data_IF_794698702930
#
_entry.id   IF_794698702930
#
_cell.length_a   1.000
_cell.length_b   1.000
_cell.length_c   1.000
_cell.angle_alpha   90.00
_cell.angle_beta   90.00
_cell.angle_gamma   90.00
#
_symmetry.space_group_name_H-M   'P 1'
#
loop_
_entity.id
_entity.type
_entity.pdbx_description
1 polymer ?
#
# COMPACT_ATOMS: atom_id res chain seq x y z
N UNK A 1 -12.51 -7.40 -15.60
CA UNK A 1 -11.41 -8.32 -14.94
C UNK A 1 -10.25 -7.70 -15.40
N UNK A 2 -9.23 -7.50 -15.07
CA UNK A 2 -7.75 -6.96 -15.06
C UNK A 2 -6.90 -8.22 -15.89
N UNK A 3 -7.47 -9.24 -15.33
CA UNK A 3 -6.71 -10.57 -16.47
C UNK A 3 -7.00 -10.66 -17.86
N UNK A 4 -8.13 -10.35 -17.85
CA UNK A 4 -8.52 -10.62 -19.10
C UNK A 4 -8.55 -9.14 -19.98
N UNK A 5 -9.07 -8.31 -19.29
CA UNK A 5 -8.20 -7.06 -20.35
C UNK A 5 -7.08 -7.00 -21.06
N UNK A 6 -5.82 -7.54 -20.19
CA UNK A 6 -4.65 -7.80 -20.27
C UNK A 6 -3.59 -9.09 -20.11
N UNK A 7 -4.51 -9.72 -21.24
CA UNK A 7 -4.13 -11.66 -21.13
C UNK A 7 -2.62 -11.58 -21.71
N UNK A 8 -2.05 -10.79 -21.88
CA UNK A 8 0.00 -11.06 -22.24
C UNK A 8 0.60 -10.21 -21.31
N UNK A 9 0.04 -9.90 -20.10
CA UNK A 9 0.75 -9.74 -19.10
C UNK A 9 0.67 -11.08 -17.49
N UNK A 10 -0.29 -11.53 -17.84
CA UNK A 10 -0.83 -13.00 -16.99
C UNK A 10 -1.16 -13.82 -17.46
N UNK A 11 -0.47 -15.05 -16.44
CA UNK A 11 -1.05 -16.65 -16.27
C UNK A 11 -2.38 -16.69 -16.00
N UNK A 12 -2.36 -17.92 -16.24
CA UNK A 12 -4.00 -18.71 -15.54
C UNK A 12 -3.98 -18.51 -14.13
N UNK A 13 -3.00 -18.55 -13.31
CA UNK A 13 -2.93 -18.58 -11.80
C UNK A 13 -3.26 -17.32 -11.04
N UNK A 14 -2.86 -15.90 -12.12
CA UNK A 14 -3.86 -14.73 -11.79
C UNK A 14 -4.81 -14.34 -12.38
N UNK A 15 -5.61 -15.10 -13.19
CA UNK A 15 -7.35 -15.16 -13.52
C UNK A 15 -7.96 -15.80 -12.58
N UNK A 16 -7.37 -16.47 -11.67
CA UNK A 16 -8.11 -17.66 -10.43
C UNK A 16 -8.09 -16.87 -9.27
N UNK A 17 -6.68 -16.44 -9.37
CA UNK A 17 -6.60 -15.46 -7.78
C UNK A 17 -7.34 -14.15 -7.95
N UNK A 18 -7.48 -13.14 -9.24
CA UNK A 18 -8.39 -12.58 -9.29
C UNK A 18 -10.29 -12.52 -9.33
N UNK A 19 -10.45 -14.21 -9.67
CA UNK A 19 -11.89 -14.34 -9.39
C UNK A 19 -12.41 -14.00 -7.78
N UNK A 20 -11.24 -14.75 -6.98
CA UNK A 20 -10.86 -14.72 -5.74
C UNK A 20 -11.42 -13.54 -4.94
N UNK A 21 -10.36 -12.74 -5.44
CA UNK A 21 -9.92 -10.85 -5.10
C UNK A 21 -11.39 -10.54 -5.67
N UNK A 22 -12.20 -10.62 -6.59
CA UNK A 22 -13.43 -9.74 -6.52
C UNK A 22 -14.71 -10.61 -6.05
N UNK A 23 -14.33 -11.98 -5.35
CA UNK A 23 -15.76 -11.88 -4.79
C UNK A 23 -15.41 -11.85 -3.20
N UNK A 24 -13.97 -11.31 -3.05
CA UNK A 24 -13.95 -11.19 -1.33
C UNK A 24 -14.82 -9.52 -0.73
N UNK A 25 -15.16 -10.37 0.35
CA UNK A 25 -15.62 -9.26 1.15
C UNK A 25 -15.44 -9.35 2.56
N UNK A 26 -15.16 -8.53 3.01
CA UNK A 26 -14.70 -8.06 4.54
C UNK A 26 -15.66 -6.67 5.76
N UNK A 27 -15.26 -6.73 6.64
CA UNK A 27 -16.23 -5.94 7.81
C UNK A 27 -15.14 -5.93 8.94
N UNK A 28 -15.92 -4.89 9.56
CA UNK A 28 -15.05 -5.22 11.31
C UNK A 28 -13.91 -4.14 11.17
N UNK A 29 -13.24 -4.58 12.24
CA UNK A 29 -11.92 -4.18 12.47
C UNK A 29 -10.50 -4.50 11.55
N UNK A 30 -9.43 -4.36 11.75
CA UNK A 30 -8.39 -4.51 11.15
C UNK A 30 -8.59 -6.40 11.39
N UNK A 31 -7.98 -7.03 12.84
CA UNK A 31 -7.77 -8.15 12.83
C UNK A 31 -9.12 -8.88 11.92
N UNK A 32 -10.32 -8.91 12.24
CA UNK A 32 -11.38 -9.31 11.42
C UNK A 32 -11.10 -9.34 9.52
N UNK A 33 -10.72 -8.49 9.27
CA UNK A 33 -10.07 -8.06 8.29
C UNK A 33 -9.05 -9.18 7.63
N UNK A 34 -8.15 -9.25 8.32
CA UNK A 34 -6.77 -9.85 8.12
C UNK A 34 -7.35 -11.61 8.31
N UNK A 35 -7.66 -11.57 9.56
CA UNK A 35 -8.50 -12.98 9.64
C UNK A 35 -9.16 -13.93 8.53
N UNK A 36 -9.96 -12.91 7.72
CA UNK A 36 -10.82 -13.25 6.49
C UNK A 36 -9.56 -12.97 5.48
N UNK A 37 -9.08 -12.42 5.31
CA UNK A 37 -7.57 -12.25 3.83
C UNK A 37 -7.36 -13.81 4.06
N UNK A 38 -6.81 -14.41 5.16
CA UNK A 38 -5.91 -15.11 5.86
C UNK A 38 -7.13 -16.63 4.95
N UNK A 39 -7.85 -16.62 5.56
CA UNK A 39 -9.08 -17.71 5.46
C UNK A 39 -9.49 -17.89 3.55
N UNK A 40 -8.91 -16.20 3.10
CA UNK A 40 -9.79 -16.63 1.56
C UNK A 40 -8.26 -16.82 1.06
N UNK A 41 -7.28 -17.43 1.44
CA UNK A 41 -6.11 -17.53 0.52
C UNK A 41 -4.96 -16.48 -0.16
N UNK A 42 -5.60 -14.95 0.15
CA UNK A 42 -5.07 -14.28 -0.19
C UNK A 42 -4.04 -13.63 0.33
N UNK A 43 -3.58 -13.83 1.64
CA UNK A 43 -2.12 -13.72 2.54
C UNK A 43 -1.16 -14.52 1.81
N UNK A 44 -1.00 -15.39 1.05
CA UNK A 44 0.05 -16.17 0.81
C UNK A 44 0.83 -15.57 0.09
N UNK A 45 2.45 -15.92 -0.27
CA UNK A 45 3.67 -15.43 -1.08
C UNK A 45 2.79 -15.65 -2.43
N UNK A 46 3.44 -14.46 -2.91
CA UNK A 46 3.14 -13.82 -4.34
C UNK A 46 3.87 -13.27 -4.97
N UNK A 47 4.20 -13.34 -6.30
CA UNK A 47 4.79 -12.10 -6.94
C UNK A 47 3.97 -10.71 -7.78
N UNK A 48 4.81 -10.01 -7.77
CA UNK A 48 4.09 -8.53 -7.72
C UNK A 48 2.97 -8.26 -8.73
N UNK A 49 2.77 -8.92 -9.50
CA UNK A 49 1.69 -9.32 -10.53
C UNK A 49 0.30 -9.88 -9.84
N UNK A 50 0.62 -10.57 -9.29
CA UNK A 50 -0.61 -11.30 -8.05
C UNK A 50 -0.59 -10.12 -7.14
N UNK A 51 0.35 -9.10 -6.28
CA UNK A 51 -0.40 -7.99 -5.56
C UNK A 51 -0.83 -7.10 -6.22
N UNK A 52 -0.59 -6.89 -7.54
CA UNK A 52 -1.60 -5.83 -7.85
C UNK A 52 -2.79 -6.68 -8.19
N UNK A 53 -2.79 -7.53 -8.84
CA UNK A 53 -4.28 -8.66 -8.94
C UNK A 53 -5.41 -7.87 -7.48
N UNK A 54 -4.49 -8.74 -6.35
CA UNK A 54 -5.27 -8.35 -4.61
C UNK A 54 -5.49 -7.24 -4.79
N UNK A 55 -4.87 -6.35 -4.91
CA UNK A 55 -4.66 -4.76 -4.03
C UNK A 55 -5.52 -3.99 -5.20
N UNK A 56 -5.83 -4.20 -6.58
CA UNK A 56 -6.90 -3.41 -7.46
C UNK A 56 -8.23 -3.19 -6.92
N UNK A 57 -8.29 -4.79 -6.56
CA UNK A 57 -9.61 -5.61 -6.34
C UNK A 57 -10.06 -4.63 -4.93
N UNK A 58 -9.49 -4.96 -4.21
CA UNK A 58 -9.53 -4.62 -2.29
C UNK A 58 -9.74 -3.33 -2.44
N UNK A 59 -8.68 -2.55 -3.08
CA UNK A 59 -8.94 -0.97 -2.63
C UNK A 59 -10.22 -0.47 -4.04
N UNK A 60 -10.51 -0.69 -5.11
CA UNK A 60 -11.99 -0.72 -5.73
C UNK A 60 -13.21 -1.25 -4.44
N UNK A 61 -13.40 -1.94 -3.59
CA UNK A 61 -14.40 -2.27 -2.67
C UNK A 61 -13.97 -1.84 -1.55
N UNK A 62 -13.09 -1.51 -1.02
CA UNK A 62 -12.85 -1.56 0.30
C UNK A 62 -11.18 -0.55 0.86
N UNK A 63 -11.23 0.38 0.61
CA UNK A 63 -9.96 1.21 0.82
C UNK A 63 -9.08 0.78 2.49
N UNK A 64 -9.48 0.27 2.88
CA UNK A 64 -9.50 -0.23 4.35
C UNK A 64 -9.15 -1.83 4.42
N UNK A 65 -9.43 -2.47 3.62
CA UNK A 65 -8.71 -3.94 3.54
C UNK A 65 -7.42 -3.81 2.46
N UNK A 66 -7.61 -3.38 1.55
CA UNK A 66 -6.29 -3.03 1.01
C UNK A 66 -5.08 -2.74 1.66
N UNK A 67 -5.51 -1.74 2.64
CA UNK A 67 -4.23 -1.61 3.37
C UNK A 67 -3.99 -2.66 4.41
N UNK A 68 -5.08 -3.02 5.22
CA UNK A 68 -5.01 -4.19 5.75
C UNK A 68 -3.98 -5.09 5.16
N UNK A 69 -4.35 -5.48 4.17
CA UNK A 69 -3.35 -6.51 3.18
C UNK A 69 -2.23 -6.18 2.70
N UNK A 70 -2.23 -5.33 2.87
CA UNK A 70 -0.60 -4.71 1.93
C UNK A 70 0.34 -4.54 3.49
N UNK A 71 0.08 -3.97 4.44
CA UNK A 71 0.38 -4.07 5.86
C UNK A 71 1.01 -5.53 6.28
N UNK A 72 0.38 -6.24 6.15
CA UNK A 72 0.46 -7.76 6.21
C UNK A 72 1.38 -8.34 5.78
N UNK A 73 1.49 -7.60 4.10
CA UNK A 73 2.78 -8.05 3.56
C UNK A 73 3.81 -7.53 3.69
N UNK A 74 3.95 -6.26 4.23
CA UNK A 74 5.59 -5.18 4.47
C UNK A 74 5.50 -6.31 5.33
N UNK A 75 4.84 -6.79 6.27
CA UNK A 75 5.14 -7.07 7.88
C UNK A 75 6.21 -8.71 8.05
N UNK A 76 5.34 -9.15 7.15
CA UNK A 76 5.89 -10.86 6.50
C UNK A 76 6.82 -10.75 5.57
N UNK A 77 7.70 -9.97 4.76
CA UNK A 77 8.49 -9.68 3.98
C UNK A 77 9.78 -9.73 4.45
N UNK A 78 9.81 -8.98 5.55
CA UNK A 78 11.18 -9.08 6.25
C UNK A 78 11.84 -10.00 6.62
N UNK A 79 10.48 -10.59 7.04
CA UNK A 79 10.84 -12.03 8.16
C UNK A 79 11.14 -13.38 7.57
N UNK A 80 10.46 -13.51 5.95
CA UNK A 80 10.79 -14.23 4.95
C UNK A 80 11.96 -14.14 4.17
N UNK A 81 12.46 -13.25 4.13
CA UNK A 81 13.79 -12.84 3.50
C UNK A 81 14.82 -13.20 4.24
N UNK A 82 14.49 -13.13 5.90
CA UNK A 82 15.64 -13.26 6.73
C UNK A 82 15.55 -14.66 6.99
N UNK A 83 14.32 -15.47 6.59
CA UNK A 83 14.03 -16.70 7.24
C UNK A 83 14.22 -17.12 8.57
N UNK A 84 13.83 -16.04 9.14
CA UNK A 84 13.27 -15.50 10.72
C UNK A 84 12.13 -16.01 11.51
N UNK A 85 11.86 -16.17 11.99
CA UNK A 85 10.26 -16.69 13.03
C UNK A 85 9.54 -17.50 12.02
N UNK A 86 9.55 -18.57 11.51
CA UNK A 86 8.97 -18.99 10.61
C UNK A 86 7.64 -19.34 11.06
N UNK A 87 7.08 -19.54 12.61
CA UNK A 87 5.98 -19.57 13.08
C UNK A 87 4.80 -18.48 12.91
N UNK A 88 5.84 -17.42 13.47
CA UNK A 88 5.01 -16.17 12.92
C UNK A 88 4.67 -15.61 11.70
N UNK A 89 5.31 -16.20 10.69
CA UNK A 89 5.05 -15.81 9.37
C UNK A 89 4.10 -16.69 8.95
N UNK A 90 3.61 -18.06 9.57
CA UNK A 90 2.70 -19.03 9.18
C UNK A 90 1.43 -18.45 9.62
N UNK A 91 1.36 -18.05 10.70
CA UNK A 91 0.14 -17.40 11.65
C UNK A 91 0.01 -15.65 11.43
N UNK A 92 0.74 -15.47 10.90
CA UNK A 92 0.72 -13.86 9.71
C UNK A 92 -0.42 -14.52 8.43
N UNK A 93 0.40 -15.84 8.21
CA UNK A 93 -0.12 -15.69 6.26
C UNK A 93 -1.55 -15.94 6.79
N UNK A 94 -1.52 -17.15 7.73
CA UNK A 94 -3.21 -17.62 8.14
C UNK A 94 -4.03 -16.37 8.53
N UNK A 95 -3.65 -15.43 8.61
CA UNK A 95 -4.46 -14.19 9.58
C UNK A 95 -4.44 -14.14 10.55
N UNK A 96 -3.77 -15.17 11.44
CA UNK A 96 -4.33 -15.24 13.41
C UNK A 96 -3.41 -14.44 13.57
N UNK A 97 -2.38 -13.62 13.04
CA UNK A 97 -1.04 -12.93 13.71
C UNK A 97 -1.26 -11.25 13.16
N UNK A 98 -1.70 -10.33 13.30
CA UNK A 98 -1.53 -9.36 12.44
C UNK A 98 -0.17 -8.69 12.87
N UNK A 99 0.20 -8.18 12.04
CA UNK A 99 1.78 -7.50 11.93
C UNK A 99 1.63 -5.98 11.56
N UNK A 100 2.57 -4.86 12.13
CA UNK A 100 2.85 -4.12 11.68
C UNK A 100 4.40 -3.84 11.17
N UNK A 101 4.53 -3.32 10.39
CA UNK A 101 5.94 -2.30 9.53
C UNK A 101 6.17 -1.25 10.00
N UNK A 102 7.14 -0.81 11.13
CA UNK A 102 7.71 0.11 11.75
C UNK A 102 9.35 1.00 11.21
N UNK A 103 9.15 1.85 10.79
CA UNK A 103 10.29 2.09 9.84
C UNK A 103 10.56 3.40 10.54
N UNK A 104 9.10 4.30 9.88
CA UNK A 104 9.01 5.89 10.07
C UNK A 104 9.09 6.25 11.56
N UNK A 105 9.90 7.47 11.65
CA UNK A 105 10.11 8.14 13.23
C UNK A 105 9.73 9.54 12.94
N UNK A 106 9.66 10.43 14.10
CA UNK A 106 8.87 11.65 14.06
C UNK A 106 10.05 12.75 13.37
N UNK A 107 11.32 12.40 13.41
CA UNK A 107 11.96 13.53 12.84
C UNK A 107 13.07 12.24 11.46
N UNK A 108 12.12 11.33 11.24
CA UNK A 108 13.17 10.59 10.44
C UNK A 108 11.60 9.98 9.66
N UNK A 109 11.58 10.53 8.32
CA UNK A 109 10.40 9.69 6.72
C UNK A 109 11.00 9.40 5.60
N UNK A 110 11.17 10.07 5.15
CA UNK A 110 12.16 9.52 3.74
C UNK A 110 13.51 9.42 3.93
N UNK A 111 14.51 10.23 4.77
CA UNK A 111 15.67 10.05 5.24
C UNK A 111 15.77 8.69 6.36
N UNK A 112 15.17 7.93 6.06
CA UNK A 112 15.67 6.52 6.62
C UNK A 112 16.93 5.87 7.43
N UNK A 113 17.99 7.00 7.04
CA UNK A 113 19.22 6.78 7.60
C UNK A 113 19.27 7.26 8.85
N UNK A 114 18.52 8.50 9.00
CA UNK A 114 18.23 9.49 10.17
C UNK A 114 17.52 8.94 11.13
N UNK A 115 16.50 7.27 11.37
CA UNK A 115 16.01 7.19 12.73
C UNK A 115 16.81 7.15 14.00
N UNK A 116 16.32 7.36 14.86
CA UNK A 116 16.90 7.66 16.38
C UNK A 116 16.25 6.46 17.37
N UNK A 117 15.66 5.69 16.89
CA UNK A 117 15.40 4.47 17.93
C UNK A 117 16.66 3.48 17.54
N UNK A 118 17.11 3.76 18.88
CA UNK A 118 18.20 2.61 19.10
C UNK A 118 18.06 1.01 19.54
N UNK A 119 18.77 0.03 19.88
CA UNK A 119 19.33 -1.05 20.02
C UNK A 119 20.27 -1.08 21.00
N UNK A 120 19.74 -2.07 22.33
CA UNK A 120 21.16 -2.47 22.92
C UNK A 120 20.84 -4.11 23.22
N UNK A 121 22.17 -4.95 23.28
CA UNK A 121 22.23 -6.25 23.46
C UNK A 121 21.45 -6.48 25.14
N UNK A 122 20.75 -7.38 25.37
CA UNK A 122 20.24 -7.87 26.58
C UNK A 122 20.17 -9.21 26.66
N UNK A 123 21.51 -9.75 27.85
CA UNK A 123 21.64 -11.63 27.08
C UNK A 123 21.83 -11.64 26.20
N UNK A 124 20.76 -12.53 25.70
CA UNK A 124 20.62 -13.28 24.27
C UNK A 124 19.79 -12.35 23.36
N UNK A 125 18.92 -11.45 24.10
CA UNK A 125 17.92 -10.47 22.82
C UNK A 125 18.53 -8.93 22.90
N UNK A 126 17.14 -8.81 22.85
CA UNK A 126 17.99 -6.91 22.87
C UNK A 126 16.76 -5.91 23.05
N UNK A 127 17.29 -4.92 23.74
CA UNK A 127 16.15 -3.80 24.34
C UNK A 127 16.07 -2.54 23.36
N UNK A 128 14.60 -1.93 22.82
CA UNK A 128 14.54 -1.13 21.83
C UNK A 128 14.05 -0.02 22.57
N UNK A 129 14.58 1.24 22.25
CA UNK A 129 13.97 3.10 22.95
C UNK A 129 13.78 3.34 21.60
N UNK A 130 12.90 4.21 21.55
CA UNK A 130 12.11 5.49 20.74
C UNK A 130 11.13 5.01 20.12
N UNK A 131 10.62 5.91 19.30
CA UNK A 131 9.11 6.10 18.69
C UNK A 131 9.17 6.21 17.51
N UNK A 132 7.90 5.13 17.31
CA UNK A 132 8.05 4.85 15.47
C UNK A 132 6.56 5.53 15.35
N UNK A 133 6.34 6.26 14.04
CA UNK A 133 5.07 7.13 13.73
C UNK A 133 4.55 7.44 12.83
N UNK A 134 3.04 6.89 12.80
CA UNK A 134 2.28 6.93 11.68
C UNK A 134 2.38 5.09 11.16
N UNK A 135 2.64 4.25 12.06
CA UNK A 135 2.62 3.25 12.11
C UNK A 135 1.40 2.47 11.55
N UNK A 136 1.20 2.00 10.32
CA UNK A 136 -0.59 1.37 9.93
C UNK A 136 -0.46 0.04 10.69
N UNK A 137 -2.20 -0.55 10.96
CA UNK A 137 -1.73 -1.47 12.36
C UNK A 137 -1.49 -1.67 13.56
N UNK A 138 -0.82 -0.59 13.80
CA UNK A 138 -0.13 -0.51 14.92
C UNK A 138 -1.11 -1.10 16.30
N UNK A 139 -1.84 0.09 16.28
CA UNK A 139 -2.87 -0.54 17.59
C UNK A 139 -3.94 -1.72 17.20
N UNK A 140 -3.75 -2.63 16.98
CA UNK A 140 -4.40 -3.77 16.08
C UNK A 140 -3.38 -4.77 16.62
N UNK A 141 -2.28 -4.54 16.00
CA UNK A 141 -0.85 -5.34 15.39
C UNK A 141 -1.01 -6.34 16.52
N UNK A 142 -0.27 -7.82 16.85
CA UNK A 142 0.40 -9.09 17.67
C UNK A 142 1.47 -8.43 17.92
N UNK A 143 2.12 -8.31 16.58
CA UNK A 143 3.46 -7.96 16.54
C UNK A 143 3.90 -6.76 15.36
N UNK A 144 5.13 -6.50 15.58
CA UNK A 144 5.67 -5.37 14.74
C UNK A 144 7.51 -6.01 14.30
N UNK A 145 7.72 -5.80 12.82
CA UNK A 145 8.89 -5.33 12.66
C UNK A 145 9.17 -3.67 12.58
N UNK A 146 10.61 -3.71 13.22
CA UNK A 146 10.99 -2.48 13.22
C UNK A 146 12.66 -2.11 13.37
N UNK A 147 12.65 -1.78 12.94
CA UNK A 147 14.05 -1.15 12.33
C UNK A 147 14.24 0.00 13.56
N UNK A 148 15.53 -0.01 13.89
CA UNK A 148 16.66 0.68 14.78
C UNK A 148 18.14 0.46 14.67
N UNK A 149 18.93 1.59 14.71
CA UNK A 149 19.95 1.80 15.23
C UNK A 149 20.70 0.60 15.83
N UNK A 150 21.78 -0.55 15.23
CA UNK A 150 22.55 -1.26 16.23
C UNK A 150 23.84 -0.86 16.33
N UNK A 151 24.54 -0.03 17.43
CA UNK A 151 26.03 0.74 17.03
C UNK A 151 25.80 1.46 15.41
N UNK A 152 26.28 1.69 14.63
CA UNK A 152 26.44 2.22 13.35
C UNK A 152 25.62 2.10 12.12
N UNK A 153 24.82 0.37 12.56
CA UNK A 153 24.32 0.20 11.48
C UNK A 153 22.52 0.21 11.90
N UNK A 154 21.65 0.20 10.87
CA UNK A 154 20.30 -0.09 10.97
C UNK A 154 19.87 -1.49 10.69
N UNK A 155 19.43 -2.11 11.92
CA UNK A 155 19.19 -3.72 12.06
C UNK A 155 17.77 -3.72 12.34
N UNK A 156 16.92 -4.83 11.66
CA UNK A 156 15.73 -5.20 11.85
C UNK A 156 15.53 -6.07 13.36
N UNK A 157 14.64 -5.54 13.62
CA UNK A 157 13.88 -6.74 14.95
C UNK A 157 12.48 -7.05 14.80
N UNK A 158 12.50 -7.70 15.50
CA UNK A 158 10.81 -7.83 16.08
C UNK A 158 10.61 -7.86 17.24
N UNK A 159 9.39 -6.97 17.60
CA UNK A 159 8.91 -7.13 19.11
C UNK A 159 7.13 -7.59 18.88
N UNK A 160 7.48 -8.72 19.90
CA UNK A 160 5.81 -8.93 20.54
C UNK A 160 5.31 -7.68 20.86
N UNK A 161 3.81 -7.72 20.85
CA UNK A 161 3.26 -7.05 21.80
C UNK A 161 3.62 -5.77 22.28
N UNK A 162 3.90 -4.72 20.97
CA UNK A 162 4.42 -3.51 21.22
C UNK A 162 3.84 -2.97 21.85
N UNK A 163 4.34 -1.74 22.76
CA UNK A 163 3.25 -0.63 23.35
C UNK A 163 2.72 0.79 22.43
N UNK A 164 1.65 0.49 22.07
CA UNK A 164 0.99 1.03 20.99
C UNK A 164 -0.04 2.37 21.26
N UNK A 165 -0.30 3.36 20.89
CA UNK A 165 -1.07 4.63 21.11
C UNK A 165 -1.78 4.88 19.43
N UNK A 166 -3.10 4.98 19.52
CA UNK A 166 -3.99 5.64 18.25
C UNK A 166 -3.29 6.91 17.93
N UNK A 167 -3.15 7.22 16.38
CA UNK A 167 -3.29 8.18 16.02
C UNK A 167 -4.32 8.68 14.75
N UNK A 168 -4.90 9.68 14.99
CA UNK A 168 -6.04 10.02 14.21
C UNK A 168 -5.54 10.43 12.76
N UNK A 169 -5.85 9.92 12.14
CA UNK A 169 -5.63 9.92 10.16
C UNK A 169 -6.79 9.45 9.48
N UNK A 170 -6.97 9.91 8.13
CA UNK A 170 -8.14 9.79 7.73
C UNK A 170 -8.07 8.49 7.31
N UNK A 171 -9.03 7.64 7.67
CA UNK A 171 -9.34 6.59 6.85
C UNK A 171 -8.67 5.51 7.82
N UNK A 172 -7.82 5.69 8.32
CA UNK A 172 -6.64 4.24 8.59
C UNK A 172 -6.94 3.87 9.98
N UNK A 173 -6.79 2.49 10.64
CA UNK A 173 -5.96 2.16 11.67
C UNK A 173 -4.16 2.79 11.72
N UNK A 174 -3.97 3.74 12.32
CA UNK A 174 -2.68 4.34 12.60
C UNK A 174 -2.27 4.77 13.74
N UNK A 175 -0.88 4.35 14.30
CA UNK A 175 -0.58 4.32 15.90
C UNK A 175 0.93 4.93 15.65
N UNK A 176 1.33 5.11 17.14
CA UNK A 176 2.87 5.21 17.22
C UNK A 176 3.02 3.85 18.35
N UNK A 177 4.54 3.60 17.84
CA UNK A 177 4.82 2.25 19.46
C UNK A 177 6.16 3.33 19.50
N UNK A 178 5.59 3.09 21.38
CA UNK A 178 6.23 3.97 22.40
C UNK A 178 7.30 2.38 22.52
N UNK A 179 8.50 2.76 22.57
CA UNK A 179 9.75 1.43 22.79
C UNK A 179 10.27 2.62 23.77
N UNK A 180 10.43 1.76 25.03
CA UNK A 180 10.94 2.00 26.42
C UNK A 180 11.48 0.73 26.90
N UNK A 181 12.88 0.46 26.57
CA UNK A 181 13.51 -0.60 27.20
C UNK A 181 12.84 -2.06 26.52
N UNK A 182 12.13 -1.89 25.29
CA UNK A 182 10.93 -2.66 24.92
C UNK A 182 11.62 -4.16 24.22
N UNK A 183 11.65 -4.90 24.96
CA UNK A 183 12.31 -6.63 24.30
C UNK A 183 11.94 -6.77 22.76
N UNK A 184 13.37 -7.03 22.17
CA UNK A 184 13.19 -7.41 21.02
C UNK A 184 13.61 -8.89 20.49
N UNK A 185 14.10 -9.36 19.17
CA UNK A 185 14.59 -10.73 18.74
C UNK A 185 15.01 -9.74 17.21
N UNK A 186 16.19 -9.73 17.39
CA UNK A 186 16.99 -9.42 16.02
C UNK A 186 16.42 -10.42 15.05
N UNK A 187 15.75 -9.86 13.55
CA UNK A 187 15.88 -10.33 12.48
C UNK A 187 17.05 -10.72 11.39
N UNK A 188 17.75 -9.03 11.41
CA UNK A 188 18.87 -8.73 10.50
C UNK A 188 19.36 -7.98 11.12
N UNK A 189 20.61 -8.01 11.16
CA UNK A 189 21.65 -6.95 11.38
C UNK A 189 22.15 -5.96 10.41
N UNK A 190 21.75 -5.92 8.76
CA UNK A 190 21.77 -5.25 7.43
C UNK A 190 20.17 -5.03 7.54
N UNK A 191 19.73 -4.52 8.34
CA UNK A 191 18.44 -4.07 8.52
C UNK A 191 18.04 -3.32 7.45
N UNK A 192 18.77 -1.69 6.93
CA UNK A 192 18.10 -1.08 5.72
C UNK A 192 18.30 -1.50 4.11
N UNK A 193 19.14 -3.09 3.98
CA UNK A 193 19.13 -3.21 2.63
C UNK A 193 17.64 -3.96 2.87
N UNK A 194 17.00 -4.73 4.06
CA UNK A 194 16.27 -5.62 4.28
C UNK A 194 14.99 -4.62 3.83
N UNK A 195 14.57 -3.42 4.78
CA UNK A 195 13.59 -2.54 4.36
C UNK A 195 13.36 -1.60 3.15
N UNK A 196 14.54 -1.33 2.22
CA UNK A 196 14.45 -1.17 0.92
C UNK A 196 13.99 -1.83 -0.01
N UNK A 197 14.49 -3.41 0.37
CA UNK A 197 13.95 -4.33 -0.55
C UNK A 197 12.57 -4.57 -0.58
N UNK A 198 11.82 -4.74 0.83
CA UNK A 198 10.61 -4.60 0.86
C UNK A 198 9.81 -3.78 0.34
N UNK A 199 10.11 -2.34 0.36
CA UNK A 199 9.45 -1.32 0.16
C UNK A 199 9.61 -1.62 -1.35
N UNK A 200 10.73 -1.81 -2.21
CA UNK A 200 10.30 -1.63 -4.07
C UNK A 200 9.84 -2.74 -4.47
N UNK A 201 9.48 -3.90 -3.78
CA UNK A 201 8.61 -5.01 -3.94
C UNK A 201 7.09 -4.14 -3.60
N UNK A 202 7.34 -3.51 -2.57
CA UNK A 202 5.99 -2.89 -2.54
C UNK A 202 5.50 -2.00 -3.35
N UNK A 203 6.00 -0.98 -3.73
CA UNK A 203 5.94 0.65 -4.74
C UNK A 203 4.98 -0.10 -5.91
N UNK A 204 4.71 -0.76 -7.02
CA UNK A 204 4.51 -0.88 -7.91
C UNK A 204 3.25 -1.63 -7.41
N UNK A 205 2.73 -2.10 -6.36
CA UNK A 205 1.53 -2.72 -5.93
C UNK A 205 0.40 -1.24 -5.08
N UNK A 206 1.34 -0.08 -4.59
CA UNK A 206 0.92 0.89 -4.40
C UNK A 206 -0.15 1.72 -5.41
N UNK A 207 0.82 1.92 -6.80
CA UNK A 207 0.05 1.91 -8.20
C UNK A 207 -1.26 1.03 -8.24
N UNK A 208 -1.40 -0.06 -7.87
CA UNK A 208 -2.57 -0.81 -7.74
C UNK A 208 -3.85 -0.55 -7.13
N UNK A 209 -3.31 0.60 -5.97
CA UNK A 209 -4.27 0.40 -5.07
C UNK A 209 -4.95 1.79 -5.51
N UNK A 210 -4.14 2.78 -6.06
CA UNK A 210 -4.78 3.81 -6.72
C UNK A 210 -5.72 3.76 -8.01
N UNK A 211 -5.10 2.76 -8.58
CA UNK A 211 -5.80 2.45 -9.99
C UNK A 211 -7.23 1.72 -9.46
N UNK A 212 -7.36 1.13 -8.27
CA UNK A 212 -8.61 0.07 -7.72
C UNK A 212 -9.67 1.54 -7.34
N UNK A 213 -8.80 2.30 -6.66
CA UNK A 213 -9.45 3.35 -6.25
C UNK A 213 -10.27 4.78 -7.36
N UNK A 214 -9.29 4.52 -8.32
CA UNK A 214 -9.99 5.58 -9.53
C UNK A 214 -11.06 4.70 -10.24
N UNK A 215 -10.58 3.50 -10.32
CA UNK A 215 -11.89 2.57 -11.57
C UNK A 215 -12.91 2.94 -10.39
N UNK A 216 -13.20 2.71 -9.28
CA UNK A 216 -14.23 2.87 -8.28
C UNK A 216 -15.04 4.17 -8.46
N UNK A 217 -14.10 5.42 -8.41
CA UNK A 217 -14.42 6.57 -8.81
C UNK A 217 -15.32 6.97 -9.88
N UNK A 218 -14.69 6.26 -10.95
CA UNK A 218 -14.93 6.35 -12.20
C UNK A 218 -16.70 6.21 -12.77
N UNK A 219 -16.29 4.93 -12.09
CA UNK A 219 -17.86 3.99 -11.97
C UNK A 219 -19.17 4.44 -11.51
N UNK A 220 -19.20 5.33 -10.32
CA UNK A 220 -19.58 5.88 -9.43
C UNK A 220 -19.74 6.85 -10.12
N UNK A 221 -19.10 7.83 -10.76
CA UNK A 221 -19.58 9.21 -11.60
C UNK A 221 -19.72 8.81 -12.87
N UNK A 222 -19.79 7.46 -13.79
CA UNK A 222 -20.92 7.49 -14.48
C UNK A 222 -22.31 7.09 -14.30
N UNK A 223 -22.13 6.49 -13.12
CA UNK A 223 -23.54 5.46 -12.42
C UNK A 223 -23.95 7.21 -12.17
N UNK A 224 -23.38 8.15 -11.40
CA UNK A 224 -24.28 9.43 -10.80
C UNK A 224 -24.71 10.68 -11.96
N UNK A 225 -23.64 10.72 -12.99
CA UNK A 225 -24.10 11.84 -13.83
C UNK A 225 -25.17 10.85 -15.00
N UNK A 226 -25.46 9.99 -15.40
CA UNK A 226 -26.04 9.29 -16.02
C UNK A 226 -27.69 9.14 -15.55
N UNK A 227 -27.90 8.94 -14.33
CA UNK A 227 -29.21 9.18 -13.40
C UNK A 227 -29.33 10.67 -12.69
N UNK A 228 -28.72 11.27 -12.38
CA UNK A 228 -29.08 12.62 -11.99
C UNK A 228 -29.28 13.55 -13.31
N UNK A 229 -30.79 13.77 -13.07
CA UNK A 229 -31.08 15.21 -14.25
C UNK A 229 -30.95 16.80 -13.78
N UNK A 230 -30.19 17.84 -14.38
CA UNK A 230 -30.59 19.23 -13.74
C UNK A 230 -30.69 19.68 -15.47
N UNK A 231 -31.25 21.09 -15.72
CA UNK A 231 -31.61 21.87 -16.84
C UNK A 231 -32.44 20.73 -17.58
N UNK A 232 -33.54 20.17 -17.67
CA UNK A 232 -34.40 19.19 -18.26
C UNK A 232 -33.56 18.06 -18.34
N UNK A 233 -32.38 17.34 -18.82
CA UNK A 233 -31.69 16.52 -19.26
C UNK A 233 -30.69 15.54 -18.43
N UNK A 234 -30.04 14.12 -18.41
CA UNK A 234 -29.53 13.65 -17.69
C UNK A 234 -28.02 14.86 -17.46
N UNK A 235 -27.40 14.97 -16.49
CA UNK A 235 -25.63 15.49 -16.64
C UNK A 235 -24.84 14.81 -17.49
N UNK A 236 -25.33 13.83 -17.93
CA UNK A 236 -24.45 12.86 -19.20
C UNK A 236 -24.58 13.30 -20.29
N UNK A 237 -25.86 13.99 -20.79
CA UNK A 237 -25.48 14.53 -21.64
C UNK A 237 -25.13 16.25 -21.88
N UNK A 238 -24.79 16.81 -20.96
CA UNK A 238 -23.66 17.83 -20.91
C UNK A 238 -22.11 17.72 -22.07
N UNK A 239 -22.42 18.50 -22.99
CA UNK A 239 -20.72 18.29 -23.24
C UNK A 239 -19.62 17.96 -22.35
N UNK A 240 -19.36 19.21 -21.20
CA UNK A 240 -18.33 19.24 -20.33
C UNK A 240 -18.44 18.17 -19.23
N UNK A 241 -19.72 17.74 -18.85
CA UNK A 241 -19.74 16.39 -18.35
C UNK A 241 -19.12 14.83 -19.09
N UNK A 242 -19.32 15.06 -20.02
CA UNK A 242 -19.07 13.93 -21.22
C UNK A 242 -17.50 14.16 -21.65
N UNK A 243 -17.01 15.35 -21.63
CA UNK A 243 -15.57 15.22 -21.45
C UNK A 243 -14.77 14.97 -20.14
N UNK A 244 -15.20 15.41 -19.18
CA UNK A 244 -14.43 15.05 -17.71
C UNK A 244 -14.46 13.77 -17.63
N UNK A 245 -15.86 13.02 -18.13
CA UNK A 245 -15.83 11.10 -18.02
C UNK A 245 -14.83 10.82 -18.86
N UNK A 246 -14.30 11.18 -19.86
CA UNK A 246 -13.54 10.54 -21.13
C UNK A 246 -12.02 11.06 -20.68
N UNK A 247 -12.09 12.29 -20.35
CA UNK A 247 -10.75 12.46 -19.57
C UNK A 247 -10.28 11.39 -18.18
N UNK A 248 -11.21 11.55 -17.38
CA UNK A 248 -10.83 10.03 -16.69
C UNK A 248 -10.48 9.00 -16.80
N UNK A 249 -11.37 8.72 -17.91
CA UNK A 249 -11.44 7.01 -18.58
C UNK A 249 -9.72 7.27 -19.45
N UNK A 250 -9.38 8.09 -19.66
CA UNK A 250 -7.58 8.07 -20.60
C UNK A 250 -7.09 8.25 -19.58
N UNK A 251 -7.08 9.00 -18.23
CA UNK A 251 -6.11 8.70 -17.20
C UNK A 251 -5.80 7.81 -16.46
N UNK A 252 -7.16 7.14 -15.97
CA UNK A 252 -6.97 5.80 -15.48
C UNK A 252 -6.58 4.56 -16.56
N UNK A 253 -6.77 4.42 -17.61
CA UNK A 253 -6.01 3.52 -18.45
C UNK A 253 -4.56 3.48 -18.43
N UNK A 254 -4.41 4.71 -18.44
CA UNK A 254 -2.29 5.28 -18.90
C UNK A 254 -1.94 4.73 -17.35
N UNK A 255 -2.68 4.88 -16.61
CA UNK A 255 -1.88 4.60 -14.80
C UNK A 255 -2.59 3.22 -14.77
N UNK A 256 -3.19 2.31 -14.95
CA UNK A 256 -3.21 1.23 -15.38
C UNK A 256 -2.38 0.43 -16.36
N UNK A 257 -1.71 0.89 -17.40
CA UNK A 257 -0.73 0.32 -18.07
C UNK A 257 1.02 0.50 -17.30
N UNK A 258 0.99 1.92 -16.84
CA UNK A 258 2.24 2.27 -16.66
C UNK A 258 2.12 1.27 -14.90
N UNK A 259 1.16 0.89 -13.92
CA UNK A 259 1.25 0.27 -13.03
C UNK A 259 1.42 -0.83 -13.26
N UNK A 260 0.73 -1.91 -14.28
CA UNK A 260 1.36 -3.02 -14.74
C UNK A 260 2.51 -2.87 -15.08
N UNK A 261 2.92 -2.40 -16.28
CA UNK A 261 4.47 -2.87 -16.74
C UNK A 261 5.58 -2.89 -15.65
N UNK A 262 5.49 -1.61 -14.64
CA UNK A 262 6.40 -1.73 -12.83
C UNK A 262 6.48 -2.91 -12.91
N UNK A 263 5.03 -3.54 -12.60
CA UNK A 263 4.72 -5.37 -11.63
C UNK A 263 5.25 -6.28 -12.83
N UNK A 264 5.08 -6.13 -13.91
CA UNK A 264 5.62 -7.04 -14.84
C UNK A 264 7.67 -6.80 -14.79
N UNK A 265 8.10 -5.56 -15.00
CA UNK A 265 9.57 -5.49 -14.93
C UNK A 265 9.99 -6.03 -13.46
N UNK A 266 9.39 -6.30 -12.44
CA UNK A 266 9.79 -6.04 -11.25
C UNK A 266 9.93 -7.84 -11.45
N UNK A 267 8.60 -9.02 -11.84
CA UNK A 267 8.94 -10.40 -11.83
C UNK A 267 9.65 -10.55 -12.55
N UNK A 268 10.16 -10.06 -13.73
CA UNK A 268 10.91 -10.57 -14.97
C UNK A 268 12.44 -10.15 -14.51
N UNK A 269 12.20 -9.39 -13.23
CA UNK A 269 13.93 -8.89 -12.94
C UNK A 269 14.97 -10.30 -12.37
N UNK A 270 15.98 -10.09 -13.52
CA UNK A 270 17.03 -11.20 -13.27
C UNK A 270 17.55 -10.76 -11.45
N UNK A 271 17.91 -11.53 -11.10
CA UNK A 271 19.14 -11.44 -9.79
C UNK A 271 20.14 -10.12 -9.62
N UNK A 272 19.90 -8.86 -8.57
CA UNK A 272 21.01 -7.61 -8.35
C UNK A 272 20.53 -6.66 -9.96
N UNK A 273 19.58 -7.38 -10.55
CA UNK A 273 18.87 -6.27 -11.70
C UNK A 273 18.01 -5.47 -10.82
N UNK A 274 18.25 -4.19 -11.14
CA UNK A 274 17.31 -2.56 -10.26
C UNK A 274 16.45 -2.04 -10.95
N UNK A 275 15.23 -2.67 -10.28
CA UNK A 275 13.69 -1.95 -10.68
C UNK A 275 13.46 -0.73 -10.25
N UNK A 276 14.01 -0.15 -9.82
CA UNK A 276 13.63 0.66 -9.18
C UNK A 276 13.25 2.32 -9.92
N UNK A 277 13.74 2.30 -10.81
CA UNK A 277 12.97 3.56 -12.12
C UNK A 277 11.90 2.95 -12.38
N UNK A 278 11.77 1.55 -13.05
CA UNK A 278 10.10 1.66 -12.69
C UNK A 278 9.34 1.31 -11.98
N UNK A 279 9.39 0.94 -11.22
CA UNK A 279 8.63 0.86 -9.69
C UNK A 279 8.16 2.10 -9.10
N UNK A 280 9.02 3.21 -9.45
CA UNK A 280 9.31 4.85 -9.08
C UNK A 280 8.03 5.19 -10.12
N UNK A 281 8.26 5.26 -11.26
CA UNK A 281 7.51 5.57 -12.66
C UNK A 281 5.93 5.00 -12.77
N UNK A 282 6.08 4.00 -12.09
CA UNK A 282 4.78 3.26 -11.81
C UNK A 282 3.70 3.66 -11.34
N UNK A 283 4.53 3.72 -9.69
CA UNK A 283 3.73 4.40 -8.69
C UNK A 283 3.50 5.97 -9.16
N UNK A 284 4.69 6.88 -9.55
CA UNK A 284 3.98 8.36 -9.71
C UNK A 284 2.74 8.32 -10.39
N UNK A 285 2.74 8.07 -12.14
CA UNK A 285 1.84 8.02 -12.87
C UNK A 285 0.69 7.25 -12.35
N UNK A 286 0.36 6.16 -11.46
CA UNK A 286 -0.61 5.75 -10.69
C UNK A 286 -1.62 6.50 -9.70
N UNK A 287 -0.58 6.48 -8.57
CA UNK A 287 -1.07 7.50 -7.71
C UNK A 287 -1.40 9.53 -8.19
N UNK A 288 -0.69 9.61 -9.07
CA UNK A 288 -0.91 11.35 -9.27
C UNK A 288 -2.65 11.52 -10.32
N UNK A 289 -2.49 10.32 -11.25
CA UNK A 289 -3.73 9.76 -12.13
C UNK A 289 -5.32 9.53 -11.13
N UNK A 290 -4.58 9.39 -10.46
CA UNK A 290 -5.95 8.20 -9.69
C UNK A 290 -6.44 9.45 -8.10
N UNK A 291 -5.55 10.56 -8.13
CA UNK A 291 -5.82 11.62 -7.51
C UNK A 291 -7.20 12.22 -8.12
N UNK A 292 -6.11 13.02 -9.24
CA UNK A 292 -6.75 13.92 -10.68
C UNK A 292 -8.60 13.23 -10.56
N UNK A 293 -8.42 11.61 -10.85
CA UNK A 293 -9.66 10.90 -11.27
C UNK A 293 -10.79 11.07 -9.77
N UNK A 294 -9.99 10.96 -8.75
CA UNK A 294 -11.28 10.97 -7.73
C UNK A 294 -11.73 12.64 -7.39
N UNK A 295 -10.73 13.84 -7.46
CA UNK A 295 -10.88 15.04 -7.65
C UNK A 295 -12.07 15.25 -8.50
N UNK A 296 -11.78 14.80 -9.71
CA UNK A 296 -13.07 15.33 -10.77
C UNK A 296 -14.41 14.51 -10.49
N UNK A 297 -14.38 13.16 -10.00
CA UNK A 297 -15.29 12.29 -9.18
C UNK A 297 -16.18 13.14 -7.86
N UNK A 298 -15.23 14.02 -7.00
CA UNK A 298 -16.07 14.54 -6.07
C UNK A 298 -16.52 16.50 -6.80
N UNK A 299 -16.07 16.37 -7.76
CA UNK A 299 -16.57 17.94 -8.79
C UNK A 299 -17.66 16.99 -9.50
N UNK A 300 -18.10 15.94 -9.79
CA UNK A 300 -19.14 15.75 -10.36
C UNK A 300 -20.39 15.64 -9.73
N UNK A 301 -20.15 14.90 -8.58
CA UNK A 301 -21.35 14.53 -7.64
C UNK A 301 -21.60 16.13 -6.61
N UNK A 302 -20.87 17.16 -6.89
CA UNK A 302 -21.31 18.60 -6.39
C UNK A 302 -21.43 18.12 -4.82
N UNK A 303 -22.46 18.62 -4.18
CA UNK A 303 -22.72 18.64 -2.74
C UNK A 303 -22.95 17.84 -2.36
N UNK A 304 -23.55 16.44 -2.91
CA UNK A 304 -23.50 14.96 -2.46
C UNK A 304 -21.90 14.14 -2.12
N UNK A 305 -21.08 15.00 -3.24
CA UNK A 305 -19.52 14.15 -3.71
C UNK A 305 -18.78 14.34 -1.91
N UNK A 306 -19.37 16.05 -1.30
CA UNK A 306 -18.01 15.87 0.03
C UNK A 306 -19.05 15.63 1.09
N UNK A 307 -20.21 14.78 0.90
CA UNK A 307 -21.08 13.97 2.70
C UNK A 307 -19.98 13.08 3.04
N UNK A 308 -20.09 12.56 4.33
CA UNK A 308 -19.18 11.90 4.57
C UNK A 308 -19.71 10.26 4.41
N UNK A 309 -20.69 10.10 3.69
CA UNK A 309 -21.18 8.63 3.21
C UNK A 309 -21.23 9.05 1.64
N UNK A 310 -20.84 9.93 0.87
CA UNK A 310 -20.43 9.44 0.02
C UNK A 310 -19.44 8.52 -0.26
N UNK A 311 -19.37 7.71 -1.09
CA UNK A 311 -18.34 6.66 -1.52
C UNK A 311 -16.86 7.51 -2.01
N UNK A 312 -17.53 8.88 -3.31
CA UNK A 312 -16.27 9.25 -3.56
C UNK A 312 -15.29 10.27 -2.74
N UNK A 313 -16.16 10.57 -1.66
CA UNK A 313 -15.83 11.86 -0.66
C UNK A 313 -15.08 10.80 0.68
N UNK A 314 -15.20 9.28 0.43
CA UNK A 314 -14.01 7.85 1.26
C UNK A 314 -13.16 7.89 0.75
N UNK A 315 -12.88 7.59 -0.59
CA UNK A 315 -12.00 7.79 -1.82
C UNK A 315 -10.65 8.57 -1.79
N UNK A 316 -11.77 10.19 -1.57
CA UNK A 316 -10.76 11.51 -1.68
C UNK A 316 -9.99 11.11 -0.25
N UNK A 317 -10.35 10.86 0.54
CA UNK A 317 -9.61 10.74 2.13
C UNK A 317 -8.49 9.44 1.87
N UNK A 318 -8.92 8.59 1.45
CA UNK A 318 -8.10 7.36 0.99
C UNK A 318 -7.17 7.16 0.55
N UNK A 319 -7.19 8.06 -0.98
CA UNK A 319 -5.82 8.39 -1.95
C UNK A 319 -4.77 9.40 -1.66
N UNK A 320 -5.08 10.11 -0.55
CA UNK A 320 -4.46 10.93 -0.17
C UNK A 320 -2.81 10.50 0.38
N UNK A 321 -2.92 9.51 1.08
CA UNK A 321 -1.64 9.36 1.70
C UNK A 321 -1.02 8.31 0.52
N UNK A 322 -1.33 7.31 -0.56
CA UNK A 322 -0.87 6.59 -1.38
C UNK A 322 0.31 7.56 -2.04
N UNK A 323 0.28 8.50 -1.96
CA UNK A 323 1.40 9.78 -3.01
C UNK A 323 2.48 9.93 -1.76
N UNK A 324 2.38 9.87 -0.78
CA UNK A 324 2.96 9.95 0.56
C UNK A 324 4.32 8.84 1.10
N UNK A 325 3.38 7.69 1.60
CA UNK A 325 3.52 6.94 1.69
C UNK A 325 4.83 5.61 0.78
N UNK A 326 5.61 4.58 1.11
CA UNK A 326 6.41 4.01 0.39
C UNK A 326 7.16 4.64 -0.60
N UNK A 327 7.85 6.06 -0.33
CA UNK A 327 8.23 6.83 -1.37
C UNK A 327 7.27 8.13 -1.72
N UNK A 328 7.41 8.99 -1.30
CA UNK A 328 7.20 10.54 -1.68
C UNK A 328 7.07 10.75 -2.70
N UNK A 329 5.99 11.52 -3.85
CA UNK A 329 5.59 11.99 -4.82
C UNK A 329 7.75 12.30 -5.56
N UNK A 330 7.72 13.46 -4.74
CA UNK A 330 9.33 13.81 -4.71
C UNK A 330 10.80 13.71 -4.80
N UNK A 331 10.02 12.37 -3.61
CA UNK A 331 11.25 11.43 -3.80
C UNK A 331 11.63 10.57 -4.68
N UNK A 332 10.62 10.18 -5.24
CA UNK A 332 11.05 8.87 -6.03
C UNK A 332 10.71 9.92 -7.71
N UNK A 333 10.75 11.71 -7.90
CA UNK A 333 11.60 11.72 -8.77
C UNK A 333 12.35 11.82 -8.85
N UNK A 334 13.43 11.83 -7.85
CA UNK A 334 14.45 12.20 -7.39
C UNK A 334 15.36 11.03 -8.14
N UNK A 335 14.50 9.59 -7.57
CA UNK A 335 15.04 7.75 -8.04
C UNK A 335 14.60 8.50 -9.90
N UNK A 336 13.78 8.47 -10.09
CA UNK A 336 13.86 8.77 -11.78
C UNK A 336 15.10 9.50 -12.34
N UNK A 337 15.19 10.93 -11.52
CA UNK A 337 16.29 12.00 -12.61
C UNK A 337 17.42 10.88 -12.06
N UNK A 338 17.97 10.51 -10.91
CA UNK A 338 19.22 9.97 -10.90
C UNK A 338 19.44 9.27 -12.00
N UNK A 339 17.94 7.78 -12.56
CA UNK A 339 18.65 6.91 -13.24
C UNK A 339 18.54 7.60 -14.61
N UNK A 340 18.46 8.31 -15.03
CA UNK A 340 18.20 9.16 -16.43
C UNK A 340 19.35 9.94 -16.14
N UNK A 341 20.03 10.92 -15.42
CA UNK A 341 21.22 11.49 -15.44
C UNK A 341 21.98 10.53 -15.33
N UNK A 342 22.28 9.94 -14.48
CA UNK A 342 23.57 8.71 -14.35
C UNK A 342 23.37 9.17 -12.32
N UNK A 343 24.20 8.60 -11.54
CA UNK A 343 24.32 8.90 -10.21
C UNK A 343 25.50 9.72 -10.60
N UNK A 344 25.44 11.11 -9.91
CA UNK A 344 26.19 12.35 -9.52
C UNK A 344 27.39 11.65 -8.34
#
# INVERSE_FOLDING_TARGET
>A
MLTSAYPYIFGPEHASLEARAVAFRASGGVRDRVLALGAAGLLERRDTRSLAVIRRHLAYEDPLTDLSFVIQELGCTPLERANALADIVAEARAGRHVLAFALTEPNAGSDVRGIETTAVRDGHGYRLTGTKHFISNAPDCHGAVVFAKLGTNVACFYVDAPPTSAQSVASHSVGRLHLDGTPAVLVAEKGLGLAFATLERGRPSVGAAAVGMAARALDESVRFVSGRRQFGQPLAALPVVRQRVAEMGVDLEGATLAMLHACWKRDAAKPGERTGYSGAVGKIVATEAAQRIIDMAVQLHGGVGVEESSVVQQLYRAIRPLRIYEGATDVLLSVVAESLLGAA
#
